data_IF_472668377437
#
_entry.id   IF_472668377437
#
_cell.length_a   1.000
_cell.length_b   1.000
_cell.length_c   1.000
_cell.angle_alpha   90.00
_cell.angle_beta   90.00
_cell.angle_gamma   90.00
#
_symmetry.space_group_name_H-M   'P 1'
#
loop_
_entity.id
_entity.type
_entity.pdbx_description
1 polymer ?
#
# COMPACT_ATOMS: atom_id res chain seq x y z
N UNK A 1 4.31 -22.90 5.75
CA UNK A 1 5.67 -23.50 5.79
C UNK A 1 6.24 -21.95 6.61
N UNK A 2 5.91 -20.67 6.63
CA UNK A 2 7.03 -20.21 7.86
C UNK A 2 6.97 -20.35 9.50
N UNK A 3 5.45 -20.47 9.60
CA UNK A 3 5.44 -21.47 11.29
C UNK A 3 6.10 -22.17 11.42
N UNK A 4 6.77 -23.35 10.71
CA UNK A 4 7.63 -24.31 10.88
C UNK A 4 8.59 -24.05 10.59
N UNK A 5 9.39 -23.00 10.42
CA UNK A 5 10.67 -22.31 10.33
C UNK A 5 11.00 -21.55 11.35
N UNK A 6 10.00 -20.89 11.97
CA UNK A 6 10.20 -19.85 12.91
C UNK A 6 10.45 -20.80 14.48
N UNK A 7 9.15 -21.80 14.58
CA UNK A 7 8.73 -22.83 15.82
C UNK A 7 10.43 -23.56 15.80
N UNK A 8 10.97 -24.42 14.43
CA UNK A 8 12.43 -24.62 14.62
C UNK A 8 13.57 -23.43 15.41
N UNK A 9 13.61 -22.75 14.66
CA UNK A 9 14.62 -21.52 14.85
C UNK A 9 14.33 -20.76 15.83
N UNK A 10 13.28 -20.42 17.12
CA UNK A 10 13.05 -20.24 17.95
C UNK A 10 12.66 -18.27 17.83
N UNK A 11 12.58 -18.40 16.38
CA UNK A 11 12.64 -16.88 16.11
C UNK A 11 11.37 -16.17 15.98
N UNK A 12 11.10 -15.04 16.40
CA UNK A 12 9.93 -13.94 15.96
C UNK A 12 9.22 -14.47 14.68
N UNK A 13 7.94 -14.42 14.26
CA UNK A 13 7.41 -14.07 13.25
C UNK A 13 6.56 -12.71 12.64
N UNK A 14 7.11 -11.99 11.85
CA UNK A 14 6.30 -10.47 11.98
C UNK A 14 5.24 -10.85 10.52
N UNK A 15 4.22 -10.81 11.00
CA UNK A 15 2.74 -10.65 9.86
C UNK A 15 3.01 -9.56 9.03
N UNK A 16 3.11 -9.41 8.11
CA UNK A 16 2.71 -8.06 7.18
C UNK A 16 1.53 -8.00 6.03
N UNK A 17 0.93 -6.82 6.11
CA UNK A 17 -0.06 -7.18 5.01
C UNK A 17 0.16 -6.92 3.83
N UNK A 18 -0.57 -7.60 3.33
CA UNK A 18 -0.32 -7.37 1.29
C UNK A 18 -0.16 -6.46 0.58
N UNK A 19 -1.48 -5.33 1.39
CA UNK A 19 -1.32 -3.76 0.34
C UNK A 19 0.07 -2.96 1.26
N UNK A 20 0.46 -3.55 2.36
CA UNK A 20 1.47 -2.37 2.59
C UNK A 20 2.94 -2.81 1.98
N UNK A 21 3.23 -4.18 1.76
CA UNK A 21 4.22 -4.88 0.99
C UNK A 21 3.88 -3.57 -0.81
N UNK A 22 2.56 -3.84 -1.38
CA UNK A 22 2.72 -3.15 -1.90
C UNK A 22 3.15 -1.99 -2.32
N UNK A 23 2.68 -1.14 -1.52
CA UNK A 23 2.52 0.37 -1.04
C UNK A 23 4.19 0.52 -0.84
N UNK A 24 4.94 -0.04 0.32
CA UNK A 24 6.31 -0.11 -0.16
C UNK A 24 7.10 -0.10 -1.27
N UNK A 25 6.52 -1.32 -2.18
CA UNK A 25 7.13 -1.51 -3.56
C UNK A 25 6.66 -0.08 -4.23
N UNK A 26 5.58 0.49 -4.30
CA UNK A 26 5.03 1.56 -4.90
C UNK A 26 5.82 2.90 -4.53
N UNK A 27 6.31 3.12 -3.46
CA UNK A 27 7.19 3.78 -2.63
C UNK A 27 8.61 3.48 -3.19
N UNK A 28 9.12 2.62 -3.20
CA UNK A 28 10.41 2.41 -3.84
C UNK A 28 10.74 3.04 -5.09
N UNK A 29 9.59 2.64 -6.19
CA UNK A 29 9.78 2.43 -7.32
C UNK A 29 9.11 3.99 -7.80
N UNK A 30 8.32 4.72 -7.20
CA UNK A 30 8.39 6.04 -7.46
C UNK A 30 8.84 7.22 -6.53
N UNK A 31 10.01 6.65 -5.70
CA UNK A 31 10.60 7.81 -4.38
C UNK A 31 11.39 8.63 -4.54
N UNK A 32 11.84 9.26 -6.04
CA UNK A 32 12.16 10.55 -6.88
C UNK A 32 11.02 11.52 -7.02
N UNK A 33 9.76 11.03 -7.68
CA UNK A 33 8.35 11.62 -7.89
C UNK A 33 7.99 12.02 -6.33
N UNK A 34 7.66 11.45 -5.75
CA UNK A 34 6.95 11.29 -4.77
C UNK A 34 8.38 12.22 -3.23
N UNK A 35 9.33 12.32 -3.42
CA UNK A 35 10.17 13.18 -2.87
C UNK A 35 10.42 14.54 -3.29
N UNK A 36 10.33 14.90 -5.15
CA UNK A 36 9.55 15.64 -5.60
C UNK A 36 8.42 16.72 -4.90
N UNK A 37 7.35 15.57 -4.98
CA UNK A 37 5.77 15.95 -4.28
C UNK A 37 6.06 16.79 -2.97
N UNK A 38 6.77 16.46 -2.00
CA UNK A 38 6.74 16.84 -0.92
C UNK A 38 8.05 17.54 -0.58
N UNK A 39 9.29 18.07 -1.22
CA UNK A 39 9.19 19.17 -1.45
C UNK A 39 9.50 20.12 -1.61
N UNK A 40 7.84 20.39 -2.61
CA UNK A 40 7.14 21.38 -2.53
C UNK A 40 5.76 21.78 -1.82
N UNK A 41 6.36 21.29 -0.48
CA UNK A 41 4.98 21.40 0.41
C UNK A 41 4.00 20.71 0.33
N UNK A 42 3.81 20.22 -0.79
CA UNK A 42 2.53 18.94 -1.23
C UNK A 42 2.35 17.55 -0.45
N UNK A 43 1.72 16.93 -0.69
CA UNK A 43 1.48 15.28 -0.24
C UNK A 43 1.61 14.52 -1.47
N UNK A 44 1.48 13.00 -1.27
CA UNK A 44 1.70 11.91 -2.55
C UNK A 44 1.06 10.71 -1.49
N UNK A 45 0.15 10.31 -2.38
CA UNK A 45 -0.75 8.60 -2.08
C UNK A 45 -0.17 7.88 -2.87
N UNK A 46 0.09 6.82 -2.29
CA UNK A 46 0.47 5.59 -2.63
C UNK A 46 -1.13 4.51 -2.30
N UNK A 47 -1.55 3.53 -3.89
CA UNK A 47 -2.74 2.83 -3.70
C UNK A 47 -2.74 1.78 -4.34
N UNK A 48 -2.36 0.81 -3.66
CA UNK A 48 -2.24 -0.89 -4.14
C UNK A 48 -3.56 -0.97 -4.36
N UNK A 49 -2.81 -2.01 -5.26
CA UNK A 49 -5.23 -2.28 -6.17
C UNK A 49 -4.86 -3.84 -6.50
N UNK A 50 -5.06 -4.47 -6.02
CA UNK A 50 -4.78 -6.24 -5.83
C UNK A 50 -5.98 -6.96 -6.23
N UNK A 51 -5.87 -7.42 -7.38
CA UNK A 51 -6.71 -8.71 -8.41
C UNK A 51 -6.74 -9.80 -7.18
N UNK A 52 -7.74 -9.95 -6.32
CA UNK A 52 -8.21 -10.95 -5.40
C UNK A 52 -9.15 -12.26 -6.00
N UNK A 53 -9.40 -12.01 -7.46
CA UNK A 53 -10.07 -13.06 -8.10
C UNK A 53 -11.72 -12.63 -8.50
N UNK A 54 -12.22 -13.26 -8.91
CA UNK A 54 -13.87 -13.23 -8.62
C UNK A 54 -14.08 -11.83 -8.88
N UNK A 55 -13.94 -11.13 -9.88
CA UNK A 55 -14.00 -9.64 -10.27
C UNK A 55 -13.44 -8.36 -8.94
N UNK A 56 -13.26 -9.31 -8.01
CA UNK A 56 -12.87 -8.20 -6.62
C UNK A 56 -11.31 -7.79 -6.98
N UNK A 57 -11.39 -6.59 -6.23
CA UNK A 57 -10.40 -5.68 -6.18
C UNK A 57 -10.08 -5.48 -4.72
N UNK A 58 -9.07 -5.41 -4.09
CA UNK A 58 -8.40 -5.48 -2.81
C UNK A 58 -7.81 -3.60 -2.77
N UNK A 59 -8.02 -2.91 -2.09
CA UNK A 59 -7.00 -1.63 -1.87
C UNK A 59 -7.04 -1.40 -0.72
N UNK A 60 -6.17 -0.13 -0.34
CA UNK A 60 -6.16 1.08 0.74
C UNK A 60 -5.23 2.53 0.13
N UNK A 61 -5.58 3.23 0.85
CA UNK A 61 -4.92 4.35 0.59
C UNK A 61 -3.79 4.57 1.64
N UNK A 62 -2.64 5.04 1.20
CA UNK A 62 -1.57 5.54 1.70
C UNK A 62 -0.79 6.94 1.22
N UNK A 63 -0.21 7.42 2.63
CA UNK A 63 -0.02 8.54 2.51
C UNK A 63 1.68 8.62 2.34
N UNK A 64 2.11 9.19 1.69
CA UNK A 64 4.22 9.64 1.97
C UNK A 64 4.02 10.64 2.36
N UNK A 65 5.33 10.64 3.86
CA UNK A 65 5.62 11.98 4.24
C UNK A 65 7.33 12.00 4.62
N UNK A 66 7.52 12.62 5.02
CA UNK A 66 8.74 12.94 5.92
C UNK A 66 9.17 13.13 7.31
N UNK A 67 7.61 13.46 7.66
CA UNK A 67 7.63 13.26 9.54
C UNK A 67 7.30 11.50 9.34
N UNK A 68 7.91 10.82 10.69
CA UNK A 68 7.68 9.97 11.24
C UNK A 68 6.94 9.92 12.50
N UNK A 69 5.22 9.64 11.93
CA UNK A 69 4.39 9.88 13.08
C UNK A 69 4.81 9.12 14.38
N UNK A 70 5.40 8.31 14.62
CA UNK A 70 6.25 6.93 15.27
C UNK A 70 4.48 5.89 14.91
N UNK A 71 4.45 5.02 16.30
CA UNK A 71 3.94 4.08 16.79
C UNK A 71 1.87 4.32 16.90
N UNK A 72 1.16 3.94 16.02
CA UNK A 72 1.46 2.62 15.11
C UNK A 72 1.19 3.14 13.47
N UNK A 73 1.41 4.32 13.39
CA UNK A 73 1.39 4.98 12.23
C UNK A 73 2.35 4.64 10.41
N UNK A 74 3.36 4.13 10.76
CA UNK A 74 4.15 3.96 9.37
C UNK A 74 4.25 3.10 9.43
N UNK A 75 3.98 2.34 7.82
CA UNK A 75 4.10 0.68 7.44
C UNK A 75 5.49 0.30 7.09
N UNK A 76 6.28 1.55 6.61
CA UNK A 76 7.47 1.60 5.88
C UNK A 76 8.13 2.61 6.08
N UNK A 77 9.74 2.73 5.67
CA UNK A 77 10.58 3.59 5.55
C UNK A 77 11.75 3.25 4.20
N UNK A 78 12.01 4.79 3.12
CA UNK A 78 12.68 4.41 2.03
C UNK A 78 13.69 5.55 2.01
N UNK A 79 14.84 4.96 2.76
CA UNK A 79 15.58 6.21 2.70
C UNK A 79 16.31 6.81 1.15
N UNK A 80 16.62 8.13 1.29
CA UNK A 80 17.14 8.86 -0.34
C UNK A 80 17.78 9.54 0.37
N UNK A 81 19.24 9.11 -0.05
CA UNK A 81 20.44 10.50 0.64
C UNK A 81 20.25 10.13 1.83
N UNK A 82 20.09 11.67 2.40
CA UNK A 82 20.25 12.09 3.84
C UNK A 82 18.75 12.00 4.57
N UNK A 83 17.63 12.10 3.33
CA UNK A 83 15.91 12.04 3.96
C UNK A 83 15.67 10.66 4.14
N UNK A 84 15.01 10.80 4.70
CA UNK A 84 13.64 9.75 5.01
C UNK A 84 12.31 9.96 4.39
N UNK A 85 12.06 9.29 3.92
CA UNK A 85 10.07 9.13 3.10
C UNK A 85 9.86 7.36 4.00
N UNK A 86 8.52 7.96 4.94
CA UNK A 86 7.97 7.31 5.79
C UNK A 86 6.41 7.25 4.74
N UNK A 87 5.64 5.80 5.08
CA UNK A 87 4.71 5.66 4.21
C UNK A 87 3.87 5.40 5.61
N UNK A 88 2.28 6.01 5.57
CA UNK A 88 1.30 5.51 6.29
C UNK A 88 0.08 4.99 5.62
N UNK A 89 -0.74 4.05 6.33
CA UNK A 89 -2.14 4.10 5.69
C UNK A 89 -3.30 4.76 6.25
N UNK A 90 -3.61 5.73 5.32
CA UNK A 90 -4.90 6.74 5.58
C UNK A 90 -6.22 6.04 5.59
N UNK A 91 -6.50 4.93 5.31
CA UNK A 91 -7.60 4.39 5.35
C UNK A 91 -7.66 3.30 5.84
N UNK A 92 -8.91 2.81 5.65
CA UNK A 92 -9.30 0.91 6.58
C UNK A 92 -8.82 0.54 4.87
N UNK A 93 -8.70 -1.10 4.57
CA UNK A 93 -8.60 -1.59 3.63
C UNK A 93 -10.01 -1.48 3.18
N UNK A 94 -10.13 -1.65 1.97
CA UNK A 94 -11.38 -1.63 1.07
C UNK A 94 -11.39 -3.04 -0.06
N UNK A 95 -12.62 -3.96 -0.48
CA UNK A 95 -12.99 -4.35 -1.06
C UNK A 95 -13.77 -3.67 -2.32
N UNK A 96 -13.80 -3.72 -3.29
CA UNK A 96 -14.53 -3.58 -4.49
C UNK A 96 -15.03 -4.33 -5.51
N UNK A 97 -15.94 -4.09 -6.22
CA UNK A 97 -15.60 -4.92 -7.74
C UNK A 97 -15.36 -4.30 -9.21
N UNK A 98 -14.54 -4.69 -9.48
CA UNK A 98 -13.84 -4.03 -10.85
C UNK A 98 -14.41 -2.88 -11.33
N UNK A 99 -15.83 -3.14 -11.82
CA UNK A 99 -16.43 -2.23 -12.59
C UNK A 99 -16.79 -0.99 -11.68
N UNK A 100 -16.90 -1.41 -10.30
CA UNK A 100 -17.43 -0.33 -9.85
C UNK A 100 -16.03 0.48 -8.85
N UNK A 101 -14.83 0.06 -9.54
CA UNK A 101 -13.76 -0.03 -8.41
C UNK A 101 -13.53 2.10 -8.24
N UNK A 102 -13.39 2.34 -9.56
CA UNK A 102 -13.24 4.04 -10.12
C UNK A 102 -14.29 4.98 -9.03
N UNK A 103 -15.24 4.45 -9.23
CA UNK A 103 -16.28 5.45 -8.27
C UNK A 103 -16.27 5.24 -6.75
N UNK A 104 -15.74 4.20 -6.53
CA UNK A 104 -15.41 3.68 -5.08
C UNK A 104 -14.02 4.37 -4.46
N UNK A 105 -12.82 4.04 -5.21
CA UNK A 105 -11.62 5.06 -4.97
C UNK A 105 -11.72 6.41 -4.95
N UNK A 106 -12.82 6.82 -5.96
CA UNK A 106 -12.87 8.35 -5.68
C UNK A 106 -14.11 8.64 -4.36
N UNK A 107 -14.98 8.22 -3.95
CA UNK A 107 -15.33 8.09 -2.58
C UNK A 107 -14.40 8.27 -1.83
N UNK A 108 -13.24 7.15 -1.57
CA UNK A 108 -12.81 6.92 -0.31
C UNK A 108 -11.88 8.69 -0.52
N UNK A 109 -11.15 9.02 -1.64
CA UNK A 109 -10.33 10.30 -1.59
C UNK A 109 -10.77 11.31 -1.09
N UNK A 110 -12.38 11.39 -1.71
CA UNK A 110 -12.58 12.78 -0.81
C UNK A 110 -13.29 12.62 0.29
N UNK A 111 -14.01 11.57 0.82
CA UNK A 111 -14.39 11.38 2.18
C UNK A 111 -13.19 11.11 3.11
N UNK A 112 -11.90 11.51 2.30
CA UNK A 112 -10.67 11.04 4.26
C UNK A 112 -10.19 12.79 3.44
N UNK A 113 -10.99 13.23 3.11
CA UNK A 113 -10.02 14.90 2.28
C UNK A 113 -8.24 14.57 2.40
N UNK A 114 -8.00 13.31 1.50
CA UNK A 114 -6.30 13.09 1.19
C UNK A 114 -6.31 13.97 -0.03
N UNK A 115 -7.74 14.68 -0.60
CA UNK A 115 -7.02 15.48 -1.57
C UNK A 115 -7.05 17.03 -1.24
N UNK A 116 -6.25 17.51 0.14
CA UNK A 116 -6.70 19.03 0.76
C UNK A 116 -6.15 20.36 -0.56
N UNK A 117 -5.69 19.65 -1.53
CA UNK A 117 -5.33 21.17 -2.82
C UNK A 117 -6.00 20.87 -3.98
N UNK A 118 -6.75 19.97 -3.92
CA UNK A 118 -7.32 19.81 -5.39
C UNK A 118 -6.58 18.83 -6.57
N UNK A 119 -7.51 17.97 -7.15
CA UNK A 119 -7.21 16.89 -7.63
C UNK A 119 -5.98 17.07 -8.70
N UNK A 120 -5.62 18.03 -9.02
CA UNK A 120 -4.42 18.21 -9.57
C UNK A 120 -2.75 18.67 -9.01
N UNK A 121 -2.60 18.58 -7.89
CA UNK A 121 -1.72 18.63 -7.09
C UNK A 121 -1.24 17.36 -6.39
N UNK A 122 -1.82 16.76 -5.79
CA UNK A 122 -1.48 15.87 -5.02
C UNK A 122 -1.38 14.51 -5.92
N UNK A 123 -0.34 14.25 -6.71
CA UNK A 123 0.06 12.59 -7.18
C UNK A 123 -0.72 11.70 -6.40
N UNK A 124 -0.92 10.50 -7.06
CA UNK A 124 -1.93 9.28 -6.84
C UNK A 124 -1.01 8.15 -7.06
N UNK A 125 0.03 7.28 -6.84
CA UNK A 125 0.60 6.43 -6.90
C UNK A 125 0.51 5.14 -7.13
N UNK A 126 -0.53 4.53 -7.81
CA UNK A 126 -1.40 3.50 -7.95
C UNK A 126 -0.41 2.19 -8.57
N UNK A 127 -0.33 1.00 -8.29
CA UNK A 127 0.08 -0.05 -8.32
C UNK A 127 -0.92 -1.51 -7.90
N UNK A 128 0.34 -2.63 -8.38
CA UNK A 128 -0.48 -3.95 -7.63
C UNK A 128 -1.08 -4.71 -8.77
N UNK A 129 -1.74 -5.94 -8.94
CA UNK A 129 -1.83 -7.05 -9.87
C UNK A 129 -2.88 -6.46 -10.74
N UNK A 130 -4.22 -5.58 -10.20
CA UNK A 130 -5.30 -4.95 -10.51
C UNK A 130 -4.95 -5.19 -12.10
N UNK A 131 -4.30 -3.91 -11.90
CA UNK A 131 -3.90 -2.62 -13.59
C UNK A 131 -3.24 -3.91 -14.19
N UNK A 132 -2.55 -4.77 -14.46
CA UNK A 132 -2.75 -6.05 -15.54
C UNK A 132 -3.08 -6.80 -15.46
N UNK A 133 -4.35 -7.26 -14.64
CA UNK A 133 -5.79 -8.42 -14.58
C UNK A 133 -6.69 -7.53 -15.36
N UNK A 134 -6.99 -6.40 -14.98
CA UNK A 134 -8.21 -5.44 -15.58
C UNK A 134 -7.79 -4.39 -16.33
N UNK A 135 -6.95 -4.69 -17.73
CA UNK A 135 -6.63 -3.79 -18.43
C UNK A 135 -7.15 -1.88 -18.80
N UNK A 136 -8.55 -1.91 -18.65
CA UNK A 136 -9.11 -0.82 -18.33
C UNK A 136 -9.31 -0.24 -17.15
N UNK A 137 -8.74 -0.73 -16.25
CA UNK A 137 -8.87 0.53 -14.68
C UNK A 137 -7.70 1.79 -15.21
N UNK A 138 -6.79 1.47 -15.85
CA UNK A 138 -5.94 2.94 -16.00
C UNK A 138 -6.86 3.91 -16.46
N UNK A 139 -7.09 3.13 -17.63
CA UNK A 139 -8.27 4.46 -18.28
C UNK A 139 -9.47 5.19 -17.19
N UNK A 140 -9.97 4.10 -16.97
CA UNK A 140 -11.38 4.30 -15.47
C UNK A 140 -10.81 5.76 -14.97
N UNK A 141 -9.57 5.10 -13.50
CA UNK A 141 -9.12 6.02 -13.04
C UNK A 141 -8.70 7.15 -13.57
N UNK A 142 -7.93 7.20 -14.92
CA UNK A 142 -7.58 8.83 -15.73
C UNK A 142 -9.11 9.51 -16.00
N UNK A 143 -10.40 8.78 -15.93
CA UNK A 143 -11.28 10.21 -16.17
C UNK A 143 -11.76 10.69 -14.99
N UNK A 144 -11.42 10.27 -13.78
CA UNK A 144 -11.72 10.85 -12.34
C UNK A 144 -11.12 12.42 -12.52
N UNK A 145 -10.19 12.54 -13.17
CA UNK A 145 -9.12 13.89 -13.27
C UNK A 145 -8.42 14.43 -12.35
N UNK A 146 -8.36 13.30 -11.26
CA UNK A 146 -7.29 13.52 -10.53
C UNK A 146 -5.52 12.98 -10.95
N UNK A 147 -4.54 13.37 -10.87
CA UNK A 147 -3.38 13.17 -10.90
C UNK A 147 -2.44 11.87 -10.77
N UNK A 148 -3.54 10.84 -11.03
CA UNK A 148 -2.58 9.32 -11.34
C UNK A 148 -1.78 8.97 -12.22
N UNK A 149 -0.67 8.09 -10.93
CA UNK A 149 0.05 7.57 -12.00
C UNK A 149 0.31 6.21 -11.98
N UNK A 150 -0.03 5.47 -12.89
CA UNK A 150 0.13 4.03 -12.77
C UNK A 150 1.64 3.49 -12.82
N UNK A 151 1.85 2.61 -11.62
CA UNK A 151 3.44 2.05 -12.04
C UNK A 151 2.99 0.20 -12.07
N UNK A 152 3.07 0.22 -13.09
CA UNK A 152 3.32 -1.44 -13.96
C UNK A 152 4.28 -1.97 -13.14
N UNK A 153 5.30 -1.56 -12.64
CA UNK A 153 6.63 -2.47 -12.18
C UNK A 153 6.29 -2.76 -10.64
N UNK A 154 5.16 -2.94 -9.97
CA UNK A 154 4.15 -3.15 -9.17
C UNK A 154 3.86 -4.27 -8.72
N UNK A 155 3.90 -5.01 -10.14
CA UNK A 155 2.79 -5.93 -10.24
C UNK A 155 2.68 -7.28 -9.14
N UNK A 156 3.95 -7.24 -9.06
CA UNK A 156 4.10 -8.64 -7.66
C UNK A 156 4.66 -7.68 -6.36
N UNK A 157 4.25 -8.92 -5.10
CA UNK A 157 5.14 -8.40 -3.97
C UNK A 157 6.93 -9.22 -3.60
N UNK A 158 7.69 -8.67 -4.05
CA UNK A 158 9.23 -9.10 -4.05
C UNK A 158 9.18 -9.19 -2.73
N UNK A 159 10.11 -10.72 -2.18
CA UNK A 159 10.19 -10.73 -0.84
C UNK A 159 11.05 -9.60 0.12
N UNK A 160 11.89 -8.44 -1.27
CA UNK A 160 12.75 -7.77 -0.53
C UNK A 160 11.40 -6.59 0.24
N UNK A 161 10.29 -6.59 -0.42
CA UNK A 161 9.79 -5.01 0.20
C UNK A 161 9.11 -5.62 1.61
N UNK A 162 8.57 -7.34 1.85
CA UNK A 162 8.20 -8.29 2.84
C UNK A 162 9.46 -7.85 3.79
N UNK A 163 10.82 -8.17 3.74
CA UNK A 163 11.70 -8.06 4.56
C UNK A 163 11.93 -6.33 5.25
N UNK A 164 11.64 -5.48 4.12
CA UNK A 164 11.67 -3.91 4.62
C UNK A 164 10.56 -3.70 5.25
N UNK A 165 9.56 -4.09 5.06
CA UNK A 165 8.20 -4.16 6.17
C UNK A 165 8.41 -4.71 7.40
N UNK A 166 8.79 -5.88 7.35
CA UNK A 166 8.74 -6.90 8.92
C UNK A 166 10.07 -6.32 9.58
N UNK A 167 11.38 -5.80 8.51
CA UNK A 167 12.28 -5.20 9.59
C UNK A 167 12.42 -3.78 9.85
N UNK A 168 11.46 -3.09 9.59
CA UNK A 168 10.37 -1.40 9.95
C UNK A 168 9.65 -1.58 11.18
N UNK A 169 9.02 -2.81 11.27
CA UNK A 169 7.94 -2.96 12.06
C UNK A 169 8.78 -3.91 13.81
N UNK A 170 9.66 -4.60 13.20
CA UNK A 170 10.89 -5.24 14.26
C UNK A 170 11.87 -4.17 15.46
N UNK A 171 12.14 -3.78 14.28
CA UNK A 171 12.84 -2.65 14.61
C UNK A 171 12.33 -1.38 15.58
N UNK A 172 11.14 -0.75 15.67
CA UNK A 172 10.10 -0.62 16.52
C UNK A 172 9.13 -1.08 17.60
N UNK A 173 9.71 -2.73 17.58
CA UNK A 173 8.71 -3.00 19.34
C UNK A 173 7.10 -3.56 18.69
N UNK A 174 6.75 -3.46 17.21
CA UNK A 174 5.45 -4.12 16.81
C UNK A 174 5.73 -5.04 17.18
N UNK A 175 5.25 -6.06 18.57
CA UNK A 175 5.20 -7.34 18.56
C UNK A 175 3.46 -8.03 18.57
N UNK A 176 2.61 -6.46 18.68
CA UNK A 176 1.37 -6.68 19.12
C UNK A 176 0.23 -7.28 17.88
N UNK A 177 0.75 -7.94 17.23
CA UNK A 177 0.36 -8.86 16.58
C UNK A 177 -0.05 -9.97 16.95
N UNK A 178 -1.59 -10.72 17.57
CA UNK A 178 -1.64 -11.84 17.85
C UNK A 178 -0.62 -12.94 18.45
N UNK A 179 -0.51 -13.26 19.58
CA UNK A 179 0.87 -14.45 19.68
C UNK A 179 0.27 -15.60 19.17
N UNK A 180 -0.57 -15.78 17.85
CA UNK A 180 -1.10 -16.79 17.48
C UNK A 180 -1.62 -16.35 15.70
N UNK A 181 -0.99 -16.30 14.77
CA UNK A 181 -0.97 -15.72 13.17
C UNK A 181 -0.48 -16.74 12.35
N UNK A 182 -1.16 -17.22 11.65
CA UNK A 182 -0.81 -17.33 10.15
C UNK A 182 -0.25 -16.73 9.52
N UNK A 183 0.59 -16.73 8.04
CA UNK A 183 1.06 -15.98 7.11
C UNK A 183 -0.40 -15.79 6.50
N UNK A 184 -1.01 -14.76 6.74
CA UNK A 184 -2.51 -14.04 6.16
C UNK A 184 -2.03 -13.76 4.28
N UNK A 185 -1.21 -14.85 3.90
CA UNK A 185 -1.22 -15.06 1.96
C UNK A 185 -3.03 -14.73 1.98
N UNK A 186 -3.37 -13.71 1.53
CA UNK A 186 -5.25 -13.62 0.96
C UNK A 186 -5.11 -14.53 -0.10
N UNK A 187 -5.54 -15.63 0.13
CA UNK A 187 -5.59 -16.66 -0.37
C UNK A 187 -6.78 -17.19 -0.21
N UNK A 188 -6.98 -17.39 1.27
CA UNK A 188 -8.51 -17.71 1.80
C UNK A 188 -9.09 -16.88 1.96
N UNK A 189 -10.03 -16.48 0.94
CA UNK A 189 -11.06 -16.07 1.03
C UNK A 189 -12.14 -17.10 1.43
N UNK A 190 -12.70 -16.61 2.60
CA UNK A 190 -13.48 -17.41 3.34
C UNK A 190 -15.08 -16.59 2.72
N UNK A 191 -15.96 -16.91 1.56
CA UNK A 191 -16.98 -16.67 0.99
C UNK A 191 -17.83 -16.38 2.13
N UNK A 192 -18.12 -15.09 3.03
CA UNK A 192 -19.17 -15.11 3.77
C UNK A 192 -20.36 -15.16 2.80
N UNK A 193 -21.33 -16.33 3.46
CA UNK A 193 -22.57 -17.12 2.44
C UNK A 193 -23.42 -15.80 2.60
#
# INVERSE_FOLDING_TARGET
MAKILALIEKKPVFAVSCPDVFAASILENNKAGIMLSLLKGGSALAVPVIDVKRNELYFSVYEATFSDYGQPASVCRVKIKDSSIYMRKVTADFLADYEGFSQKLEEVLLAGSLILSGPAKTPIYCGGTAFDSYGHLASDIKKLGYNFIVNRKTIFPHAAYINKCAAFRAGRGQTGGDKNIAPLYVREFVPFK
#
